data_IF_361752663440
#
_entry.id   IF_361752663440
#
_cell.length_a   1.000
_cell.length_b   1.000
_cell.length_c   1.000
_cell.angle_alpha   90.00
_cell.angle_beta   90.00
_cell.angle_gamma   90.00
#
_symmetry.space_group_name_H-M   'P 1'
#
loop_
_entity.id
_entity.type
_entity.pdbx_description
1 polymer ?
#
# COMPACT_ATOMS: atom_id res chain seq x y z
N UNK A 1 8.88 -32.86 -3.71
CA UNK A 1 9.17 -31.53 -3.54
C UNK A 1 8.27 -30.85 -2.29
N UNK A 2 9.06 -30.63 -1.40
CA UNK A 2 8.65 -29.97 -0.13
C UNK A 2 8.09 -28.71 -0.52
N UNK A 3 7.01 -28.07 -0.64
CA UNK A 3 6.48 -26.64 -0.79
C UNK A 3 6.28 -26.25 0.31
N UNK A 4 7.09 -25.50 0.65
CA UNK A 4 7.24 -24.18 1.83
C UNK A 4 6.24 -23.61 1.78
N UNK A 5 5.35 -22.82 2.37
CA UNK A 5 4.40 -21.76 2.58
C UNK A 5 5.45 -20.53 3.01
N UNK A 6 5.02 -19.49 2.32
CA UNK A 6 5.54 -17.60 2.68
C UNK A 6 5.28 -17.75 4.29
N UNK A 7 3.90 -18.50 4.40
CA UNK A 7 3.97 -17.90 5.98
C UNK A 7 5.02 -18.96 7.23
N UNK A 8 5.00 -20.66 6.91
CA UNK A 8 6.14 -20.99 7.30
C UNK A 8 7.67 -20.83 7.13
N UNK A 9 7.73 -20.01 6.34
CA UNK A 9 9.25 -19.45 5.74
C UNK A 9 9.75 -18.31 6.90
N UNK A 10 8.58 -17.38 6.89
CA UNK A 10 8.45 -16.04 7.42
C UNK A 10 8.59 -16.87 8.97
N UNK A 11 7.69 -17.59 9.63
CA UNK A 11 7.70 -18.31 11.10
C UNK A 11 9.51 -18.21 11.31
N UNK A 12 10.01 -19.47 10.53
CA UNK A 12 11.31 -19.97 10.60
C UNK A 12 12.39 -18.73 10.89
N UNK A 13 12.39 -17.30 9.76
CA UNK A 13 13.03 -16.34 9.39
C UNK A 13 13.19 -15.22 10.74
N UNK A 14 11.61 -15.08 10.91
CA UNK A 14 10.93 -13.88 11.93
C UNK A 14 10.35 -14.05 13.04
N UNK A 15 10.01 -15.25 13.23
CA UNK A 15 9.50 -16.05 14.76
C UNK A 15 8.24 -16.11 14.54
N UNK A 16 7.32 -16.60 14.67
CA UNK A 16 5.65 -17.34 15.25
C UNK A 16 5.07 -14.80 14.48
N UNK A 17 3.59 -15.13 14.64
CA UNK A 17 2.89 -14.38 14.91
C UNK A 17 2.93 -13.76 16.72
N UNK A 18 3.01 -12.16 16.80
CA UNK A 18 3.23 -11.92 18.18
C UNK A 18 4.19 -11.62 18.77
N UNK A 19 5.37 -11.98 17.99
CA UNK A 19 6.98 -12.00 18.88
C UNK A 19 7.25 -10.27 17.86
N UNK A 20 7.93 -10.01 18.96
CA UNK A 20 8.59 -8.05 18.60
C UNK A 20 8.99 -8.13 16.96
N UNK A 21 9.71 -9.34 16.72
CA UNK A 21 10.40 -9.09 15.09
C UNK A 21 9.20 -9.16 14.39
N UNK A 22 8.22 -10.69 14.60
CA UNK A 22 7.19 -10.80 13.56
C UNK A 22 6.33 -9.21 13.36
N UNK A 23 5.63 -8.68 14.64
CA UNK A 23 5.24 -7.66 14.32
C UNK A 23 5.87 -6.38 13.67
N UNK A 24 7.19 -6.49 14.09
CA UNK A 24 7.73 -5.19 13.40
C UNK A 24 8.04 -5.24 11.64
N UNK A 25 7.96 -6.44 11.75
CA UNK A 25 8.09 -6.82 10.14
C UNK A 25 6.68 -6.63 9.15
N UNK A 26 5.60 -7.17 9.81
CA UNK A 26 3.99 -6.87 9.32
C UNK A 26 3.85 -5.75 9.36
N UNK A 27 4.56 -4.82 10.46
CA UNK A 27 4.32 -3.12 10.79
C UNK A 27 4.80 -2.40 9.57
N UNK A 28 5.82 -3.00 9.10
CA UNK A 28 6.61 -2.45 7.84
C UNK A 28 5.63 -2.48 6.87
N UNK A 29 5.61 -4.15 6.83
CA UNK A 29 4.73 -4.55 5.43
C UNK A 29 3.12 -3.61 5.24
N UNK A 30 3.07 -3.34 6.20
CA UNK A 30 1.42 -2.83 6.26
C UNK A 30 1.48 -1.39 5.42
N UNK A 31 2.34 -0.71 5.74
CA UNK A 31 3.05 0.99 5.17
C UNK A 31 3.18 0.36 3.81
N UNK A 32 3.54 -1.06 3.47
CA UNK A 32 3.95 -1.12 1.94
C UNK A 32 2.48 -1.52 1.13
N UNK A 33 1.81 -1.96 1.99
CA UNK A 33 0.17 -2.11 1.81
C UNK A 33 -0.56 -1.70 0.99
N UNK A 34 -0.48 0.06 1.34
CA UNK A 34 -1.02 1.04 0.92
C UNK A 34 -0.84 1.26 -0.53
N UNK A 35 0.57 1.44 -0.65
CA UNK A 35 1.15 1.58 -2.14
C UNK A 35 0.86 0.86 -2.79
N UNK A 36 0.95 -0.56 -2.61
CA UNK A 36 0.22 -1.79 -3.31
C UNK A 36 -0.80 -1.72 -3.52
N UNK A 37 -1.98 -1.29 -2.79
CA UNK A 37 -3.69 -1.22 -2.88
C UNK A 37 -3.79 0.00 -3.70
N UNK A 38 -3.28 1.28 -3.79
CA UNK A 38 -3.30 2.80 -4.69
C UNK A 38 -3.44 1.62 -6.35
N UNK A 39 -2.02 1.07 -6.17
CA UNK A 39 -1.63 0.64 -7.61
C UNK A 39 -2.44 -0.29 -8.47
N UNK A 40 -2.97 -0.98 -7.42
CA UNK A 40 -3.64 -2.67 -7.86
C UNK A 40 -5.45 -1.87 -8.34
N UNK A 41 -5.87 -0.63 -7.61
CA UNK A 41 -7.04 -0.18 -7.82
C UNK A 41 -6.92 0.89 -8.93
N UNK A 42 -5.68 1.34 -9.04
CA UNK A 42 -5.53 1.96 -10.04
C UNK A 42 -5.20 0.80 -11.49
N UNK A 43 -4.76 -0.25 -11.97
CA UNK A 43 -4.39 -1.27 -12.71
C UNK A 43 -5.88 -1.55 -12.81
N UNK A 44 -6.90 -2.12 -12.03
CA UNK A 44 -7.85 -2.20 -11.97
C UNK A 44 -9.57 -1.21 -12.81
N UNK A 45 -9.07 -0.05 -12.83
CA UNK A 45 -9.66 1.17 -13.45
C UNK A 45 -8.70 1.04 -14.73
N UNK A 46 -7.87 0.47 -15.40
CA UNK A 46 -7.09 0.48 -16.56
C UNK A 46 -6.25 1.83 -17.00
N UNK A 47 -6.07 2.52 -15.86
CA UNK A 47 -5.06 3.87 -15.28
C UNK A 47 -3.63 3.90 -15.42
N UNK A 48 -3.05 4.55 -16.22
CA UNK A 48 -1.61 4.58 -16.18
C UNK A 48 -1.27 5.58 -15.02
N UNK A 49 0.04 5.87 -14.73
CA UNK A 49 0.44 6.37 -13.61
C UNK A 49 -0.42 8.14 -13.75
N UNK A 50 0.31 8.27 -14.66
CA UNK A 50 0.69 9.70 -15.74
C UNK A 50 -1.23 10.04 -15.77
N UNK A 51 -1.44 9.16 -16.21
CA UNK A 51 -3.63 9.50 -16.01
C UNK A 51 -4.26 9.91 -14.62
N UNK A 52 -3.28 8.89 -13.74
CA UNK A 52 -3.28 9.38 -11.74
C UNK A 52 -3.55 10.42 -11.92
N UNK A 53 -2.19 10.63 -11.88
CA UNK A 53 -1.37 11.83 -11.48
C UNK A 53 -2.32 13.25 -12.06
N UNK A 54 -2.33 13.34 -13.18
CA UNK A 54 -3.19 14.49 -14.02
C UNK A 54 -4.86 14.71 -13.18
N UNK A 55 -5.27 13.65 -12.30
CA UNK A 55 -6.69 13.91 -12.26
C UNK A 55 -6.56 14.73 -10.68
N UNK A 56 -5.43 14.48 -10.25
CA UNK A 56 -4.66 14.79 -8.96
C UNK A 56 -4.08 16.09 -8.91
N UNK A 57 -4.10 16.90 -9.98
CA UNK A 57 -2.44 17.93 -10.47
C UNK A 57 -1.36 17.78 -10.10
N UNK A 58 -0.59 16.15 -10.03
CA UNK A 58 0.41 15.70 -9.30
C UNK A 58 1.25 15.56 -10.54
N UNK A 59 2.92 15.48 -10.87
CA UNK A 59 3.85 14.65 -11.56
C UNK A 59 3.49 13.49 -11.46
N UNK A 60 3.33 12.69 -12.35
CA UNK A 60 3.82 11.22 -12.74
C UNK A 60 4.59 10.51 -11.49
N UNK A 61 5.45 10.97 -11.19
CA UNK A 61 6.59 10.36 -10.11
C UNK A 61 5.93 10.84 -9.04
N UNK A 62 4.89 11.43 -9.05
CA UNK A 62 4.68 11.54 -7.26
C UNK A 62 3.98 10.29 -7.08
N UNK A 63 3.09 9.97 -8.08
CA UNK A 63 2.20 8.41 -8.29
C UNK A 63 3.32 7.36 -8.25
N UNK A 64 4.39 7.81 -8.56
CA UNK A 64 4.82 6.00 -8.70
C UNK A 64 6.03 6.28 -7.48
N UNK A 65 6.29 7.03 -6.45
CA UNK A 65 7.06 7.24 -5.08
C UNK A 65 5.89 6.65 -4.55
N UNK A 66 4.36 7.27 -4.41
CA UNK A 66 3.03 6.70 -3.38
C UNK A 66 3.18 5.57 -3.67
N UNK A 67 3.02 4.95 -5.05
CA UNK A 67 2.76 3.21 -5.38
C UNK A 67 4.07 2.50 -5.35
N UNK A 68 5.33 3.04 -4.14
CA UNK A 68 6.88 1.70 -4.58
C UNK A 68 7.16 2.05 -3.14
N UNK A 69 7.22 3.36 -2.54
CA UNK A 69 8.33 4.05 -1.56
C UNK A 69 7.15 3.76 -0.28
N UNK A 70 6.00 3.62 -0.12
CA UNK A 70 5.17 3.75 0.93
C UNK A 70 5.52 4.63 1.67
N UNK A 71 5.97 6.00 1.61
CA UNK A 71 6.78 6.71 2.43
C UNK A 71 5.79 7.90 2.78
N UNK A 72 5.39 8.26 4.48
CA UNK A 72 4.88 9.09 4.77
C UNK A 72 4.05 10.06 3.82
N UNK A 73 2.92 9.34 3.67
CA UNK A 73 1.33 9.85 2.78
C UNK A 73 0.37 10.96 4.17
N UNK A 74 -0.06 11.65 3.88
CA UNK A 74 -0.75 12.61 4.25
C UNK A 74 -1.95 12.17 3.91
N UNK A 75 -3.32 11.52 4.60
CA UNK A 75 -4.30 11.72 4.67
C UNK A 75 -5.01 12.49 3.79
N UNK A 76 -4.71 13.86 3.89
CA UNK A 76 -5.28 14.58 2.69
C UNK A 76 -4.80 14.12 1.34
N UNK A 77 -3.71 13.61 0.80
CA UNK A 77 -3.35 12.61 -0.33
C UNK A 77 -3.56 11.34 -0.50
N UNK A 78 -3.94 11.17 0.75
CA UNK A 78 -4.79 9.65 0.45
C UNK A 78 -6.23 9.93 -0.35
N UNK A 79 -6.60 10.79 0.47
CA UNK A 79 -7.78 11.24 0.19
C UNK A 79 -8.16 11.83 -1.58
N UNK A 80 -7.22 12.52 -1.89
CA UNK A 80 -7.14 12.98 -3.32
C UNK A 80 -7.11 12.07 -3.93
N UNK A 81 -5.99 11.28 -3.99
CA UNK A 81 -5.36 10.26 -4.86
C UNK A 81 -7.13 9.14 -5.07
N UNK A 82 -7.92 8.46 -3.53
CA UNK A 82 -8.75 7.64 -3.59
C UNK A 82 -10.06 8.02 -4.49
N UNK A 83 -10.58 9.36 -3.89
CA UNK A 83 -11.82 10.03 -3.95
C UNK A 83 -11.46 10.70 -5.19
N UNK A 84 -10.55 11.74 -5.82
CA UNK A 84 -10.45 12.56 -6.99
C UNK A 84 -9.90 12.05 -8.38
N UNK A 85 -8.81 11.12 -7.72
CA UNK A 85 -7.45 9.88 -8.82
C UNK A 85 -8.78 8.99 -9.08
N UNK A 86 -9.07 8.28 -8.18
CA UNK A 86 -9.46 6.71 -8.80
C UNK A 86 -10.73 6.89 -8.62
N UNK A 87 -11.57 7.61 -8.03
CA UNK A 87 -13.65 8.24 -7.95
C UNK A 87 -13.90 6.77 -6.91
N UNK A 88 -12.87 6.85 -6.04
CA UNK A 88 -13.14 5.89 -5.16
C UNK A 88 -13.95 6.40 -3.46
N UNK A 89 -13.94 5.58 -2.75
CA UNK A 89 -14.62 6.53 -0.91
C UNK A 89 -13.16 5.58 0.23
N UNK A 90 -12.58 6.63 0.40
CA UNK A 90 -11.60 6.37 1.85
C UNK A 90 -12.72 6.03 3.15
N UNK A 91 -12.50 5.04 3.37
CA UNK A 91 -12.95 4.21 4.97
C UNK A 91 -11.78 4.46 5.61
N UNK A 92 -11.70 5.38 6.63
CA UNK A 92 -10.85 5.67 8.10
C UNK A 92 -11.05 4.92 9.09
N UNK A 93 -10.55 4.02 9.38
CA UNK A 93 -10.74 3.19 11.07
C UNK A 93 -9.99 3.19 11.76
N UNK A 94 -10.18 3.76 13.09
CA UNK A 94 -9.51 3.83 14.21
C UNK A 94 -9.63 3.04 15.31
N UNK A 95 -9.53 1.81 16.02
CA UNK A 95 -9.07 1.07 16.98
C UNK A 95 -8.31 1.29 18.01
N UNK A 96 -9.15 1.44 19.58
CA UNK A 96 -8.14 1.85 20.77
C UNK A 96 -8.03 0.60 21.21
#
# INVERSE_FOLDING_TARGET
MDITTLDQLKDEIYGVKGTPRRDNLERELETLRIGVQIRNARQKKEMTQAQLAERIDKKRTFISKVENDGGNLTLKTLIDIVERGLGGKLNIEVQI
#
